data_IF_067434964256
#
_entry.id   IF_067434964256
#
_cell.length_a   1.000
_cell.length_b   1.000
_cell.length_c   1.000
_cell.angle_alpha   90.00
_cell.angle_beta   90.00
_cell.angle_gamma   90.00
#
_symmetry.space_group_name_H-M   'P 1'
#
loop_
_entity.id
_entity.type
_entity.pdbx_description
1 polymer ?
#
# COMPACT_ATOMS: atom_id res chain seq x y z
N UNK A 1 13.98 -10.96 -28.08
CA UNK A 1 14.38 -12.07 -27.11
C UNK A 1 14.98 -13.64 -27.42
N UNK A 2 14.45 -14.21 -29.24
CA UNK A 2 15.19 -15.17 -29.00
C UNK A 2 16.53 -15.13 -29.42
N UNK A 3 17.26 -14.10 -29.69
CA UNK A 3 18.68 -13.59 -29.84
C UNK A 3 19.28 -14.39 -29.13
N UNK A 4 18.71 -14.08 -27.86
CA UNK A 4 19.83 -14.01 -26.41
C UNK A 4 20.06 -15.05 -25.57
N UNK A 5 18.97 -15.86 -26.06
CA UNK A 5 19.12 -17.39 -25.34
C UNK A 5 19.27 -18.86 -26.47
N UNK A 6 19.35 -18.03 -27.82
CA UNK A 6 18.90 -19.35 -28.92
C UNK A 6 20.11 -19.51 -29.60
N UNK A 7 20.84 -17.70 -30.17
CA UNK A 7 21.71 -17.46 -31.26
C UNK A 7 22.99 -17.09 -31.13
N UNK A 8 22.76 -16.80 -29.54
CA UNK A 8 24.20 -15.50 -28.80
C UNK A 8 24.33 -17.02 -27.22
N UNK A 9 26.13 -16.39 -26.92
CA UNK A 9 27.05 -16.99 -26.03
C UNK A 9 26.32 -16.87 -24.56
N UNK A 10 25.76 -18.19 -23.68
CA UNK A 10 25.06 -17.43 -22.66
C UNK A 10 25.52 -16.69 -21.89
N UNK A 11 24.94 -15.87 -21.40
CA UNK A 11 25.12 -14.99 -20.37
C UNK A 11 25.53 -14.97 -19.24
N UNK A 12 25.35 -16.67 -18.74
CA UNK A 12 26.20 -16.69 -17.31
C UNK A 12 27.21 -17.64 -17.68
N UNK A 13 27.84 -17.68 -18.79
CA UNK A 13 29.26 -18.71 -19.48
C UNK A 13 30.03 -17.85 -20.34
N UNK A 14 29.44 -16.86 -20.75
CA UNK A 14 30.48 -16.04 -21.55
C UNK A 14 30.67 -14.86 -21.81
N UNK A 15 30.37 -13.83 -20.72
CA UNK A 15 30.34 -12.74 -20.43
C UNK A 15 31.84 -11.76 -21.11
N UNK A 16 31.61 -10.47 -21.19
CA UNK A 16 32.01 -9.44 -22.04
C UNK A 16 32.81 -9.68 -23.25
N UNK A 17 32.42 -10.35 -23.99
CA UNK A 17 32.56 -10.89 -25.41
C UNK A 17 31.95 -9.84 -26.59
N UNK A 18 32.88 -10.25 -27.65
CA UNK A 18 31.98 -9.41 -29.04
C UNK A 18 30.91 -9.38 -29.12
N UNK A 19 29.72 -8.64 -29.62
CA UNK A 19 28.50 -8.44 -29.56
C UNK A 19 28.15 -9.48 -31.03
N UNK A 20 27.23 -9.92 -30.89
CA UNK A 20 26.89 -10.34 -32.52
C UNK A 20 25.99 -9.51 -33.00
N UNK A 21 26.00 -9.50 -34.55
CA UNK A 21 25.27 -8.49 -35.48
C UNK A 21 23.78 -8.25 -34.54
N UNK A 22 23.16 -9.56 -34.50
CA UNK A 22 21.75 -9.34 -33.99
C UNK A 22 21.35 -9.05 -32.61
N UNK A 23 22.34 -9.16 -31.75
CA UNK A 23 22.67 -8.10 -30.67
C UNK A 23 22.85 -6.39 -30.64
N UNK A 24 23.51 -6.68 -31.40
CA UNK A 24 23.82 -5.01 -31.75
C UNK A 24 22.94 -4.19 -32.41
N UNK A 25 21.97 -4.86 -33.57
CA UNK A 25 20.57 -4.35 -33.87
C UNK A 25 19.37 -4.17 -32.45
N UNK A 26 19.58 -5.41 -31.61
CA UNK A 26 18.67 -5.28 -30.85
C UNK A 26 19.08 -4.43 -29.73
N UNK A 27 20.13 -3.93 -29.08
CA UNK A 27 20.64 -2.78 -28.21
C UNK A 27 20.32 -1.69 -29.17
N UNK A 28 20.49 -1.11 -30.93
CA UNK A 28 20.13 0.25 -31.20
C UNK A 28 18.17 0.13 -31.07
N UNK A 29 17.86 -1.22 -31.50
CA UNK A 29 16.49 -0.83 -31.40
C UNK A 29 15.51 -0.59 -29.78
N UNK A 30 16.33 -1.26 -29.01
CA UNK A 30 16.35 -0.49 -27.82
C UNK A 30 16.69 0.88 -27.10
N UNK A 31 17.83 1.31 -27.41
CA UNK A 31 18.33 2.73 -27.12
C UNK A 31 17.47 3.50 -28.11
N UNK A 32 17.32 3.17 -29.11
CA UNK A 32 16.01 4.54 -29.60
C UNK A 32 14.74 4.59 -28.93
N UNK A 33 14.18 3.19 -28.55
CA UNK A 33 12.77 3.29 -27.36
C UNK A 33 12.95 4.01 -26.22
N UNK A 34 14.15 3.96 -25.61
CA UNK A 34 14.89 4.33 -24.31
C UNK A 34 14.62 5.74 -24.57
N UNK A 35 15.49 6.33 -25.44
CA UNK A 35 15.14 8.27 -25.36
C UNK A 35 14.02 8.45 -26.05
N UNK A 36 13.25 7.82 -26.63
CA UNK A 36 11.55 8.09 -26.74
C UNK A 36 11.11 8.26 -25.53
N UNK A 37 11.04 6.51 -24.68
CA UNK A 37 10.73 6.73 -23.57
C UNK A 37 11.13 8.25 -22.44
N UNK A 38 12.01 8.06 -22.40
CA UNK A 38 12.85 9.40 -21.74
C UNK A 38 12.44 10.95 -22.01
N UNK A 39 12.37 10.92 -23.17
CA UNK A 39 11.93 12.48 -23.98
C UNK A 39 10.08 12.14 -23.60
N UNK A 40 9.51 11.04 -23.33
CA UNK A 40 8.12 11.51 -23.46
C UNK A 40 8.05 11.23 -21.39
N UNK A 41 9.14 10.95 -21.11
CA UNK A 41 8.84 11.24 -19.12
C UNK A 41 9.49 12.60 -19.17
N UNK A 42 10.09 13.13 -19.83
CA UNK A 42 10.44 14.69 -19.43
C UNK A 42 9.54 15.58 -19.91
N UNK A 43 8.95 14.99 -21.04
CA UNK A 43 7.52 16.01 -21.03
C UNK A 43 6.12 16.14 -20.39
N UNK A 44 5.85 14.70 -20.24
CA UNK A 44 5.02 14.59 -19.20
C UNK A 44 5.15 14.79 -17.80
N UNK A 45 6.28 14.96 -17.33
CA UNK A 45 6.49 14.88 -15.86
C UNK A 45 6.45 14.07 -15.38
N UNK A 46 5.52 12.63 -15.47
CA UNK A 46 4.91 11.49 -14.86
C UNK A 46 5.23 10.67 -13.49
N UNK A 47 6.91 10.75 -14.02
CA UNK A 47 7.97 9.72 -13.08
C UNK A 47 8.39 10.41 -12.87
N UNK A 48 8.78 9.45 -11.25
CA UNK A 48 9.54 9.96 -10.13
C UNK A 48 11.41 9.35 -10.83
N UNK A 49 12.37 10.78 -10.01
CA UNK A 49 13.89 10.89 -9.85
C UNK A 49 14.30 9.77 -10.31
N UNK A 50 14.16 7.94 -9.76
CA UNK A 50 14.62 6.94 -9.66
C UNK A 50 14.21 6.52 -11.05
N UNK A 51 13.37 6.83 -11.95
CA UNK A 51 13.33 6.36 -12.91
C UNK A 51 13.71 6.94 -14.41
N UNK A 52 14.18 8.21 -14.19
CA UNK A 52 14.67 9.43 -15.17
C UNK A 52 16.13 9.37 -14.96
N UNK A 53 16.96 8.86 -14.00
CA UNK A 53 18.27 8.28 -13.78
C UNK A 53 18.25 6.93 -14.42
N UNK A 54 17.34 5.71 -14.33
CA UNK A 54 17.74 4.57 -14.59
C UNK A 54 17.84 4.86 -16.29
N UNK A 55 16.65 5.50 -16.96
CA UNK A 55 16.83 5.71 -17.82
C UNK A 55 18.42 6.66 -18.89
N UNK A 56 18.43 7.61 -17.97
CA UNK A 56 19.56 8.01 -18.47
C UNK A 56 20.86 7.29 -18.37
N UNK A 57 21.27 6.86 -17.37
CA UNK A 57 22.34 5.29 -17.17
C UNK A 57 22.24 4.72 -18.50
N UNK A 58 20.96 3.99 -18.42
CA UNK A 58 20.80 2.99 -19.49
C UNK A 58 20.78 3.17 -20.80
N UNK A 59 21.03 4.78 -21.61
CA UNK A 59 20.96 5.25 -22.57
C UNK A 59 22.55 5.78 -23.05
N UNK A 60 23.49 5.78 -21.86
CA UNK A 60 24.50 6.12 -21.65
C UNK A 60 25.26 4.36 -21.67
N UNK A 61 24.92 3.50 -20.70
CA UNK A 61 25.52 2.35 -21.19
C UNK A 61 25.30 1.60 -22.09
N UNK A 62 23.71 1.89 -23.18
CA UNK A 62 23.70 1.09 -24.44
C UNK A 62 24.91 2.04 -25.17
N UNK A 63 24.69 3.04 -25.57
CA UNK A 63 25.47 4.12 -26.42
C UNK A 63 26.80 3.93 -26.17
N UNK A 64 27.70 3.58 -25.26
CA UNK A 64 29.18 2.71 -24.75
C UNK A 64 29.35 1.59 -25.33
N UNK A 65 28.11 0.10 -24.77
CA UNK A 65 28.21 -0.72 -25.72
C UNK A 65 28.13 -0.78 -27.18
N UNK A 66 27.27 0.00 -27.74
CA UNK A 66 27.55 -0.11 -29.44
C UNK A 66 28.64 0.12 -30.02
N UNK A 67 29.33 2.11 -29.11
CA UNK A 67 30.19 1.97 -29.86
C UNK A 67 31.23 1.22 -29.50
N UNK A 68 31.54 0.54 -28.58
CA UNK A 68 32.73 -0.28 -28.12
C UNK A 68 32.74 -1.58 -28.95
N UNK A 69 31.22 -2.19 -29.20
CA UNK A 69 30.92 -3.23 -30.05
C UNK A 69 30.79 -4.53 -28.95
N UNK A 70 31.02 -4.27 -27.29
CA UNK A 70 31.40 -5.16 -26.75
C UNK A 70 30.15 -5.44 -25.79
N UNK A 71 29.97 -6.78 -24.72
CA UNK A 71 29.10 -6.12 -23.62
C UNK A 71 27.68 -6.89 -24.23
N UNK A 72 27.62 -6.80 -25.21
CA UNK A 72 25.91 -7.28 -25.94
C UNK A 72 25.34 -8.65 -25.54
N UNK A 73 25.72 -9.59 -24.85
CA UNK A 73 24.98 -10.74 -24.18
C UNK A 73 24.62 -10.58 -23.01
N UNK A 74 25.34 -9.26 -21.89
CA UNK A 74 24.88 -8.89 -20.54
C UNK A 74 24.09 -8.20 -20.68
N UNK A 75 24.09 -6.71 -21.72
CA UNK A 75 23.37 -5.81 -21.97
C UNK A 75 21.82 -6.42 -22.13
N UNK A 76 21.57 -7.48 -23.20
CA UNK A 76 20.35 -7.91 -23.41
C UNK A 76 20.05 -8.92 -22.62
N UNK A 77 20.92 -9.41 -21.65
CA UNK A 77 20.16 -10.05 -20.12
C UNK A 77 19.66 -8.96 -19.80
N UNK A 78 19.93 -7.88 -19.14
CA UNK A 78 19.52 -6.66 -18.43
C UNK A 78 18.51 -6.16 -19.08
N UNK A 79 18.32 -5.92 -20.59
CA UNK A 79 17.04 -5.51 -21.07
C UNK A 79 16.12 -6.46 -20.75
N UNK A 80 16.50 -7.75 -20.76
CA UNK A 80 15.24 -8.99 -20.92
C UNK A 80 15.05 -8.98 -19.72
N UNK A 81 15.32 -8.58 -18.52
CA UNK A 81 15.20 -8.60 -17.08
C UNK A 81 14.73 -7.01 -16.81
N UNK A 82 14.72 -5.96 -17.54
CA UNK A 82 13.86 -5.14 -17.48
C UNK A 82 12.33 -5.18 -18.16
N UNK A 83 12.40 -5.11 -19.49
CA UNK A 83 11.27 -5.62 -20.15
C UNK A 83 10.02 -6.63 -19.42
N UNK A 84 10.28 -7.77 -18.86
CA UNK A 84 9.67 -8.61 -18.10
C UNK A 84 9.47 -7.68 -16.99
N UNK A 85 9.51 -6.26 -16.38
CA UNK A 85 9.23 -6.13 -15.17
C UNK A 85 8.45 -5.16 -15.73
N UNK A 86 8.48 -4.67 -16.74
CA UNK A 86 7.60 -3.14 -17.47
C UNK A 86 5.97 -3.41 -17.35
N UNK A 87 5.66 -4.68 -18.08
CA UNK A 87 4.06 -4.46 -17.74
C UNK A 87 3.15 -4.72 -16.46
N UNK A 88 4.47 -5.12 -15.56
CA UNK A 88 3.72 -5.06 -14.03
C UNK A 88 3.69 -3.02 -13.99
N UNK A 89 4.93 -2.52 -14.25
CA UNK A 89 4.90 -1.56 -13.62
C UNK A 89 3.86 -0.62 -14.11
N UNK A 90 3.42 -0.78 -15.82
CA UNK A 90 2.49 -0.26 -16.85
C UNK A 90 1.34 -0.04 -15.98
N UNK A 91 0.75 -1.68 -15.87
CA UNK A 91 -0.71 -2.40 -15.06
C UNK A 91 -0.96 -1.58 -13.78
N UNK A 92 0.28 -1.54 -13.12
CA UNK A 92 -0.04 -0.64 -11.63
C UNK A 92 -0.13 0.60 -11.75
N UNK A 93 0.24 1.51 -12.79
CA UNK A 93 0.45 2.89 -12.94
C UNK A 93 -1.56 2.77 -13.87
N UNK A 94 -1.94 1.83 -14.69
CA UNK A 94 -3.13 1.18 -15.21
C UNK A 94 -3.82 2.22 -13.78
N UNK A 95 -3.90 0.84 -13.13
CA UNK A 95 -4.85 0.91 -12.09
C UNK A 95 -4.63 1.89 -11.16
N UNK A 96 -3.53 2.59 -10.74
CA UNK A 96 -3.97 3.47 -10.17
C UNK A 96 -4.47 5.25 -10.48
N UNK A 97 -4.36 5.09 -12.28
CA UNK A 97 -4.53 6.29 -12.68
C UNK A 97 -6.61 5.70 -12.89
N UNK A 98 -7.01 4.85 -12.83
CA UNK A 98 -8.68 4.61 -12.92
C UNK A 98 -8.81 4.47 -11.16
N UNK A 99 -8.41 5.33 -10.39
CA UNK A 99 -8.88 5.18 -8.98
C UNK A 99 -9.11 4.01 -8.26
N UNK A 100 -9.10 2.56 -8.75
CA UNK A 100 -9.06 1.29 -8.42
C UNK A 100 -8.41 0.88 -7.48
N UNK A 101 -7.66 1.70 -6.72
CA UNK A 101 -6.43 1.31 -6.25
C UNK A 101 -6.70 0.19 -4.17
N UNK A 102 -8.16 0.40 -4.34
CA UNK A 102 -8.39 -0.02 -3.34
C UNK A 102 -9.18 -1.51 -3.16
N UNK A 103 -9.07 -2.27 -4.96
CA UNK A 103 -9.42 -3.06 -5.40
C UNK A 103 -8.37 -4.49 -4.60
N UNK A 104 -9.09 -5.76 -4.53
CA UNK A 104 -7.84 -6.74 -4.55
C UNK A 104 -7.05 -6.89 -5.98
N UNK A 105 -7.53 -6.47 -6.70
CA UNK A 105 -6.82 -6.46 -8.41
C UNK A 105 -5.15 -5.91 -7.92
N UNK A 106 -5.74 -4.57 -7.17
CA UNK A 106 -4.27 -3.71 -6.91
C UNK A 106 -3.84 -4.05 -6.21
N UNK A 107 -3.88 -4.47 -5.13
CA UNK A 107 -2.98 -5.86 -4.25
C UNK A 107 -2.32 -6.74 -4.88
N UNK A 108 -2.78 -7.39 -5.51
CA UNK A 108 -2.17 -8.61 -6.03
C UNK A 108 -1.11 -8.02 -6.99
N UNK A 109 -1.70 -7.12 -8.29
CA UNK A 109 -0.26 -6.47 -8.74
C UNK A 109 0.74 -6.01 -7.85
N UNK A 110 0.89 -5.12 -7.08
CA UNK A 110 1.78 -4.72 -6.44
C UNK A 110 2.55 -5.93 -5.36
N UNK A 111 1.50 -7.16 -5.28
CA UNK A 111 2.70 -7.90 -4.64
C UNK A 111 3.02 -8.24 -6.08
N UNK A 112 2.61 -9.28 -6.80
CA UNK A 112 3.42 -9.62 -8.05
C UNK A 112 4.40 -9.01 -8.94
N UNK A 113 4.35 -7.06 -8.83
CA UNK A 113 5.69 -6.14 -8.49
C UNK A 113 6.56 -6.36 -8.10
N UNK A 114 6.29 -6.48 -6.96
CA UNK A 114 7.23 -6.54 -6.04
C UNK A 114 8.05 -8.05 -6.03
N UNK A 115 7.30 -9.20 -6.09
CA UNK A 115 8.06 -10.35 -6.09
C UNK A 115 8.65 -10.33 -7.53
N UNK A 116 8.15 -10.35 -8.64
CA UNK A 116 9.11 -10.10 -10.24
C UNK A 116 10.28 -9.18 -10.02
N UNK A 117 9.78 -8.34 -9.83
CA UNK A 117 11.43 -7.07 -9.32
C UNK A 117 12.49 -7.32 -8.25
N UNK A 118 12.12 -8.04 -7.24
CA UNK A 118 12.28 -9.06 -6.64
C UNK A 118 13.66 -9.84 -7.40
N UNK A 119 13.18 -11.05 -7.74
CA UNK A 119 13.30 -12.11 -8.43
C UNK A 119 14.08 -12.00 -9.25
N UNK A 120 13.67 -11.23 -10.58
CA UNK A 120 14.69 -10.78 -11.78
C UNK A 120 15.44 -9.49 -11.66
N UNK A 121 15.48 -8.49 -10.97
CA UNK A 121 16.60 -7.36 -10.54
C UNK A 121 16.87 -7.56 -9.71
N UNK A 122 16.97 -7.76 -8.24
CA UNK A 122 17.70 -8.39 -7.26
C UNK A 122 18.34 -9.73 -7.59
N UNK A 123 17.27 -10.37 -7.31
CA UNK A 123 18.18 -11.84 -7.56
C UNK A 123 18.81 -12.31 -8.81
N UNK A 124 18.30 -12.62 -10.21
CA UNK A 124 18.81 -12.82 -11.27
C UNK A 124 20.23 -11.67 -11.61
N UNK A 125 19.66 -10.39 -11.66
CA UNK A 125 20.74 -9.27 -11.25
C UNK A 125 21.77 -9.43 -10.87
N UNK A 126 21.68 -10.09 -9.33
CA UNK A 126 22.70 -10.21 -8.24
C UNK A 126 23.45 -11.12 -9.09
N UNK A 127 23.22 -12.45 -9.92
CA UNK A 127 23.85 -14.05 -10.09
C UNK A 127 24.74 -13.02 -10.99
N UNK A 128 24.02 -12.46 -12.15
CA UNK A 128 25.00 -11.89 -13.58
C UNK A 128 25.74 -10.71 -13.33
N UNK A 129 25.78 -10.04 -12.36
CA UNK A 129 26.63 -9.07 -11.85
C UNK A 129 28.03 -9.54 -11.18
N UNK A 130 27.56 -11.00 -10.22
CA UNK A 130 28.53 -11.59 -9.82
C UNK A 130 29.54 -12.05 -10.81
N UNK A 131 28.77 -13.03 -11.91
CA UNK A 131 29.21 -13.53 -12.79
C UNK A 131 29.81 -13.02 -13.98
N UNK A 132 29.48 -11.41 -14.07
CA UNK A 132 30.67 -10.50 -14.86
C UNK A 132 31.91 -9.97 -13.86
N UNK A 133 31.95 -9.71 -13.00
CA UNK A 133 32.91 -9.62 -11.97
C UNK A 133 34.54 -10.74 -11.87
N UNK A 134 33.64 -12.40 -12.23
CA UNK A 134 34.39 -12.87 -12.09
C UNK A 134 35.36 -13.31 -13.46
N UNK A 135 34.83 -12.62 -14.48
CA UNK A 135 35.59 -12.54 -15.89
C UNK A 135 36.35 -11.57 -15.79
N UNK A 136 37.62 -11.58 -17.00
CA UNK A 136 38.08 -10.41 -17.51
C UNK A 136 37.13 -9.75 -18.14
N UNK A 137 36.81 -8.58 -17.95
CA UNK A 137 36.18 -7.26 -18.29
C UNK A 137 36.24 -6.21 -18.31
N UNK A 138 36.36 -5.15 -18.85
CA UNK A 138 36.46 -3.86 -19.11
C UNK A 138 36.43 -3.21 -17.83
N UNK A 139 37.05 -2.29 -17.55
CA UNK A 139 36.74 -1.39 -16.47
C UNK A 139 35.06 -0.59 -16.45
N UNK A 140 35.15 -0.05 -18.31
CA UNK A 140 33.78 1.01 -18.49
C UNK A 140 32.65 -0.69 -18.34
N UNK A 141 32.77 -1.69 -18.37
CA UNK A 141 31.39 -2.28 -18.07
C UNK A 141 31.11 -3.06 -17.24
N UNK A 142 32.23 -2.99 -16.20
CA UNK A 142 32.28 -3.23 -14.68
C UNK A 142 31.41 -1.65 -14.18
N UNK A 143 31.88 -0.66 -14.39
CA UNK A 143 31.24 0.22 -13.60
C UNK A 143 29.71 0.74 -14.29
N UNK A 144 29.31 0.62 -15.64
CA UNK A 144 27.62 0.08 -15.90
C UNK A 144 26.87 -0.59 -15.38
N UNK A 145 27.72 -2.07 -15.26
CA UNK A 145 26.75 -2.79 -14.46
C UNK A 145 26.90 -2.91 -12.93
N UNK A 146 27.62 -1.94 -12.22
CA UNK A 146 27.29 -1.70 -10.89
C UNK A 146 26.22 -0.59 -10.84
N UNK A 147 26.83 0.46 -11.58
CA UNK A 147 25.33 1.95 -11.69
C UNK A 147 24.27 1.30 -11.95
N UNK A 148 23.83 0.34 -13.09
CA UNK A 148 22.48 0.04 -12.83
C UNK A 148 22.27 -0.78 -11.79
N UNK A 149 22.91 -1.89 -11.07
CA UNK A 149 22.36 -2.45 -10.25
C UNK A 149 21.91 -1.77 -8.94
N UNK A 150 23.28 -0.49 -8.34
CA UNK A 150 22.65 0.55 -7.57
C UNK A 150 21.24 1.14 -7.49
N UNK A 151 20.75 1.81 -8.81
CA UNK A 151 19.68 2.19 -9.30
C UNK A 151 18.68 1.12 -8.61
N UNK A 152 18.65 -0.34 -9.53
CA UNK A 152 17.54 -1.35 -9.17
C UNK A 152 18.00 -1.59 -7.62
N UNK A 153 18.67 -1.15 -6.50
CA UNK A 153 18.21 -1.26 -5.15
C UNK A 153 17.70 0.45 -4.71
N UNK A 154 17.72 0.98 -5.36
CA UNK A 154 17.20 2.61 -5.32
C UNK A 154 15.90 2.27 -5.10
N UNK A 155 15.36 1.92 -6.32
CA UNK A 155 13.78 1.18 -6.51
C UNK A 155 13.53 0.33 -5.72
N UNK A 156 14.23 -0.92 -5.13
CA UNK A 156 13.64 -1.39 -4.15
C UNK A 156 13.46 -1.28 -3.16
N UNK A 157 14.41 0.04 -2.26
CA UNK A 157 13.86 0.51 -1.04
C UNK A 157 12.89 1.58 -1.46
N UNK A 158 12.82 1.90 -2.67
CA UNK A 158 11.41 2.93 -2.61
C UNK A 158 10.13 1.85 -2.91
N UNK A 159 9.89 0.67 -2.86
CA UNK A 159 9.01 -0.65 -3.26
C UNK A 159 9.03 -0.77 -1.58
N UNK A 160 9.67 -1.05 -1.17
CA UNK A 160 9.57 -0.90 0.39
C UNK A 160 9.01 0.00 1.23
N UNK A 161 9.89 0.99 1.04
CA UNK A 161 9.24 2.18 1.69
C UNK A 161 8.18 2.29 1.58
N UNK A 162 7.46 2.54 0.31
CA UNK A 162 6.09 2.34 0.05
C UNK A 162 5.18 1.31 0.38
N UNK A 163 5.73 0.27 0.57
CA UNK A 163 4.93 -0.79 0.78
C UNK A 163 4.24 -1.04 2.56
N UNK A 164 5.82 -0.31 3.06
CA UNK A 164 5.70 -0.08 4.56
C UNK A 164 4.91 0.91 5.03
N UNK A 165 4.81 2.05 4.01
CA UNK A 165 3.55 2.91 4.37
C UNK A 165 2.27 2.46 4.08
N UNK A 166 1.71 1.98 3.03
CA UNK A 166 0.29 1.31 2.79
C UNK A 166 0.10 0.29 3.77
N UNK A 167 0.52 -0.64 4.37
CA UNK A 167 0.73 -1.16 5.77
C UNK A 167 0.61 -0.91 6.84
N UNK A 168 1.51 0.35 7.10
CA UNK A 168 0.57 1.35 8.14
C UNK A 168 -0.65 2.63 8.35
N UNK A 169 -0.87 2.57 6.86
CA UNK A 169 -2.04 3.28 6.35
C UNK A 169 -3.56 2.38 6.85
N UNK A 170 -3.00 0.87 6.40
CA UNK A 170 -4.28 -0.09 6.54
C UNK A 170 -4.22 0.11 8.13
N UNK A 171 -2.84 -0.32 9.10
CA UNK A 171 -3.46 -1.21 10.68
C UNK A 171 -3.88 0.49 11.40
N UNK A 172 -3.67 1.35 10.53
CA UNK A 172 -4.30 2.76 11.29
C UNK A 172 -5.53 3.21 11.32
N UNK A 173 -6.39 2.77 10.08
CA UNK A 173 -7.88 2.44 9.90
C UNK A 173 -8.10 1.67 10.34
N UNK A 174 -7.68 0.14 10.84
CA UNK A 174 -8.04 -0.93 11.96
C UNK A 174 -8.70 -0.19 12.72
N UNK A 175 -7.35 0.93 13.55
CA UNK A 175 -7.12 0.67 15.03
C UNK A 175 -7.82 1.68 15.15
N UNK A 176 -8.54 2.95 14.02
CA UNK A 176 -9.49 4.20 14.16
C UNK A 176 -10.55 3.39 14.31
N UNK A 177 -11.11 2.73 13.06
CA UNK A 177 -12.33 2.25 13.17
C UNK A 177 -12.69 1.18 14.44
N UNK A 178 -11.81 0.36 15.12
CA UNK A 178 -11.72 -0.73 16.45
C UNK A 178 -12.42 0.35 17.61
N UNK A 179 -11.42 1.35 17.83
CA UNK A 179 -11.48 2.85 18.82
C UNK A 179 -12.83 3.54 18.58
N UNK A 180 -13.32 4.07 17.58
CA UNK A 180 -14.78 4.57 17.12
C UNK A 180 -16.02 3.38 17.81
N UNK A 181 -15.86 2.40 17.21
CA UNK A 181 -16.52 1.78 17.60
C UNK A 181 -16.84 0.82 18.86
N UNK A 182 -15.78 1.10 20.05
CA UNK A 182 -15.59 1.37 21.16
C UNK A 182 -16.42 2.24 22.16
N UNK A 183 -16.29 3.51 21.68
CA UNK A 183 -16.76 4.44 21.58
C UNK A 183 -18.25 4.84 21.74
N UNK A 184 -18.51 4.11 20.51
CA UNK A 184 -19.82 4.59 20.17
C UNK A 184 -21.12 3.33 21.24
N UNK A 185 -20.15 1.81 21.32
CA UNK A 185 -20.61 0.88 22.26
C UNK A 185 -20.70 1.74 23.98
N UNK A 186 -19.77 2.41 24.14
CA UNK A 186 -19.57 2.61 25.62
C UNK A 186 -20.79 4.22 26.12
N UNK A 187 -21.10 4.95 24.62
CA UNK A 187 -21.51 6.00 25.07
C UNK A 187 -23.36 5.39 24.98
N UNK A 188 -23.79 4.86 24.18
CA UNK A 188 -24.72 3.40 23.95
C UNK A 188 -25.28 2.91 25.21
N UNK A 189 -24.39 2.31 26.11
CA UNK A 189 -24.78 1.82 27.91
C UNK A 189 -24.46 3.33 28.60
N UNK A 190 -24.19 4.25 28.60
CA UNK A 190 -24.45 5.34 29.53
C UNK A 190 -25.82 5.77 29.25
N UNK A 191 -26.33 6.02 28.35
CA UNK A 191 -27.49 6.37 27.66
C UNK A 191 -28.45 5.25 28.09
N UNK A 192 -28.08 4.15 27.66
CA UNK A 192 -29.22 3.10 28.53
C UNK A 192 -29.25 2.89 30.19
N UNK A 193 -28.26 3.30 30.79
CA UNK A 193 -27.69 3.48 32.23
C UNK A 193 -28.76 4.77 32.67
N UNK A 194 -28.82 5.81 32.06
CA UNK A 194 -29.29 7.32 32.53
C UNK A 194 -31.00 7.10 32.41
N UNK A 195 -31.77 6.09 31.39
CA UNK A 195 -33.05 6.14 30.94
C UNK A 195 -33.35 5.23 32.27
N UNK A 196 -32.83 4.26 32.57
CA UNK A 196 -32.75 3.47 33.78
C UNK A 196 -33.20 4.19 35.04
N UNK A 197 -31.57 4.95 35.29
CA UNK A 197 -31.93 5.71 36.91
C UNK A 197 -32.94 6.90 36.24
N UNK A 198 -33.51 6.99 35.14
CA UNK A 198 -34.79 8.37 35.46
C UNK A 198 -35.65 7.41 35.72
N UNK A 199 -36.16 6.30 34.84
CA UNK A 199 -37.24 5.83 35.30
C UNK A 199 -37.49 4.98 36.76
N UNK A 200 -36.24 4.60 36.98
CA UNK A 200 -36.31 4.30 38.43
C UNK A 200 -36.63 5.56 39.80
N UNK A 201 -36.49 6.74 39.30
CA UNK A 201 -36.93 8.04 39.74
C UNK A 201 -37.75 8.38 40.07
N UNK A 202 -38.76 8.54 38.75
CA UNK A 202 -39.95 8.56 38.18
C UNK A 202 -40.80 7.72 38.97
N UNK A 203 -40.71 6.31 39.27
CA UNK A 203 -41.52 5.52 39.35
C UNK A 203 -41.56 6.12 41.24
N UNK A 204 -40.27 6.45 41.79
CA UNK A 204 -40.57 6.85 43.37
C UNK A 204 -40.75 7.77 43.66
N UNK A 205 -41.40 8.85 42.80
CA UNK A 205 -41.72 10.09 42.93
C UNK A 205 -42.95 9.75 42.88
N UNK A 206 -43.42 8.74 42.09
CA UNK A 206 -45.44 8.22 41.53
C UNK A 206 -45.37 7.56 43.26
N UNK A 207 -44.86 7.07 43.30
CA UNK A 207 -44.42 6.00 44.53
C UNK A 207 -45.39 6.54 45.88
N UNK A 208 -44.41 7.22 46.19
CA UNK A 208 -44.32 8.79 47.26
C UNK A 208 -45.31 9.72 47.15
N UNK A 209 -45.83 9.93 46.12
CA UNK A 209 -47.75 11.08 45.84
C UNK A 209 -48.53 10.23 46.18
N UNK A 210 -48.43 9.13 45.57
CA UNK A 210 -49.68 8.15 45.81
C UNK A 210 -49.57 7.74 47.36
N UNK A 211 -48.54 7.59 48.44
CA UNK A 211 -48.83 7.01 49.59
C UNK A 211 -49.08 8.56 50.33
N UNK A 212 -48.81 9.23 49.61
CA UNK A 212 -49.23 10.74 50.51
C UNK A 212 -50.83 10.77 50.28
N UNK A 213 -51.30 10.61 49.09
CA UNK A 213 -53.10 10.93 49.03
C UNK A 213 -53.45 10.13 49.72
N UNK A 214 -52.85 8.61 49.80
CA UNK A 214 -53.54 7.53 50.64
C UNK A 214 -53.86 8.10 51.96
N UNK A 215 -52.87 8.38 52.98
CA UNK A 215 -52.93 9.10 54.41
C UNK A 215 -53.54 10.42 54.36
N UNK A 216 -53.80 11.46 52.96
CA UNK A 216 -54.45 12.69 53.32
C UNK A 216 -55.90 12.23 53.43
N UNK A 217 -56.24 10.61 52.34
CA UNK A 217 -57.43 10.27 52.86
C UNK A 217 -57.99 9.41 53.90
N UNK A 218 -56.85 8.87 54.69
CA UNK A 218 -57.24 8.16 55.83
C UNK A 218 -57.49 9.54 56.92
N UNK A 219 -56.61 9.83 56.93
CA UNK A 219 -57.04 11.25 57.82
C UNK A 219 -58.00 11.57 57.88
N UNK A 220 -58.68 12.26 56.68
CA UNK A 220 -59.84 13.05 56.31
C UNK A 220 -61.04 12.08 57.06
N UNK A 221 -61.01 11.11 56.97
CA UNK A 221 -62.15 9.84 57.03
C UNK A 221 -62.06 9.80 58.54
N UNK A 222 -60.74 9.92 59.23
CA UNK A 222 -61.19 9.67 61.09
C UNK A 222 -61.95 11.24 61.46
N UNK A 223 -61.21 12.45 60.44
CA UNK A 223 -61.77 13.18 60.96
C UNK A 223 -63.33 13.25 61.37
N UNK A 224 -63.85 12.83 59.62
CA UNK A 224 -65.37 13.01 59.44
C UNK A 224 -65.95 12.42 60.80
N UNK A 225 -65.10 11.07 60.83
CA UNK A 225 -65.74 9.71 61.55
C UNK A 225 -65.90 10.86 63.12
N UNK A 226 -64.64 11.15 63.54
CA UNK A 226 -64.58 12.10 64.88
C UNK A 226 -65.75 13.39 65.04
N UNK A 227 -66.09 13.98 63.82
CA UNK A 227 -67.24 14.86 64.14
C UNK A 227 -68.28 14.05 63.62
N UNK A 228 -68.59 13.24 63.50
CA UNK A 228 -69.93 12.68 63.37
C UNK A 228 -70.34 11.76 65.03
N UNK A 229 -69.19 11.55 65.50
CA UNK A 229 -69.29 11.06 67.60
C UNK A 229 -69.39 11.99 68.35
N UNK A 230 -68.79 13.47 67.74
CA UNK A 230 -68.88 14.77 68.78
C UNK A 230 -70.78 15.06 68.90
N UNK A 231 -71.38 15.09 67.13
CA UNK A 231 -72.52 15.73 67.24
C UNK A 231 -73.85 14.71 67.75
N UNK A 232 -73.25 13.83 67.86
CA UNK A 232 -74.49 12.90 68.86
C UNK A 232 -74.41 12.94 70.40
N UNK A 233 -73.39 13.23 70.96
CA UNK A 233 -73.67 13.73 72.04
C UNK A 233 -73.48 14.84 72.92
N UNK A 234 -73.75 16.06 71.82
CA UNK A 234 -74.27 17.52 72.17
C UNK A 234 -75.78 17.51 72.26
N UNK A 235 -76.56 16.62 72.07
CA UNK A 235 -78.04 17.11 72.56
C UNK A 235 -78.58 16.53 73.20
N UNK A 236 -78.49 16.50 74.38
CA UNK A 236 -79.35 16.17 76.03
C UNK A 236 -78.43 17.15 77.18
#
# INVERSE_FOLDING_TARGET
MWCAFIQGPWPFTNAGGPSTPLQSLTIMICLGYFIFDLSWCLYFQTEGMPMLLHHLCSILGMTVGTITGNYGTEMIATIFGSEITNPLLQFRWFLRENGNNETILGEIVDHAFMFLFGFFRIGIGSYLLLRYFQQDTDFWGRLGGVVIYCISWMFWINIIIFAAKKYKKIKSHEKNNSKNNNDSMIEDDLVKEGEKSSYCNSEKLYYNKSQRQLNGSSNKHQLHLQRFITYKYSSH
#
